data_IF_261528006869
#
_entry.id   IF_261528006869
#
_cell.length_a   1.000
_cell.length_b   1.000
_cell.length_c   1.000
_cell.angle_alpha   90.00
_cell.angle_beta   90.00
_cell.angle_gamma   90.00
#
_symmetry.space_group_name_H-M   'P 1'
#
loop_
_entity.id
_entity.type
_entity.pdbx_description
1 polymer ?
#
# COMPACT_ATOMS: atom_id res chain seq x y z
N UNK A 1 -32.53 -5.04 14.20
CA UNK A 1 -32.05 -4.48 13.14
C UNK A 1 -31.11 -2.76 14.06
N UNK A 2 -30.01 -2.34 14.16
CA UNK A 2 -29.56 -1.30 14.24
C UNK A 2 -30.40 -0.31 13.42
N UNK A 3 -30.62 0.91 14.23
CA UNK A 3 -31.32 2.15 13.74
C UNK A 3 -30.55 3.07 12.81
N UNK A 4 -28.90 2.53 13.22
CA UNK A 4 -27.81 3.97 12.68
C UNK A 4 -26.71 3.14 12.42
N UNK A 5 -26.52 2.98 11.32
CA UNK A 5 -25.20 2.91 10.43
C UNK A 5 -23.82 3.67 11.12
N UNK A 6 -22.93 2.87 12.09
CA UNK A 6 -22.04 3.55 12.04
C UNK A 6 -20.75 4.00 10.81
N UNK A 7 -19.61 4.61 10.73
CA UNK A 7 -18.48 4.51 9.67
C UNK A 7 -18.12 3.64 9.75
N UNK A 8 -17.35 3.30 10.55
CA UNK A 8 -17.38 1.89 10.42
C UNK A 8 -18.10 0.93 9.36
N UNK A 9 -18.91 0.74 10.02
CA UNK A 9 -20.44 -0.10 9.47
C UNK A 9 -20.32 -0.44 7.74
N UNK A 10 -20.24 1.07 7.57
CA UNK A 10 -20.26 1.45 5.79
C UNK A 10 -18.88 1.39 5.41
N UNK A 11 -18.15 1.63 5.69
CA UNK A 11 -16.40 1.05 5.29
C UNK A 11 -16.16 -0.45 4.94
N UNK A 12 -16.58 -1.32 6.28
CA UNK A 12 -16.78 -2.26 6.44
C UNK A 12 -17.37 -3.13 5.08
N UNK A 13 -18.98 -2.47 5.10
CA UNK A 13 -19.87 -3.09 3.95
C UNK A 13 -19.21 -2.64 2.64
N UNK A 14 -18.71 -1.65 2.20
CA UNK A 14 -17.56 -1.48 0.85
C UNK A 14 -16.73 -2.15 0.92
N UNK A 15 -15.97 -2.45 1.45
CA UNK A 15 -14.92 -3.45 1.94
C UNK A 15 -15.01 -4.61 1.38
N UNK A 16 -16.40 -5.29 1.72
CA UNK A 16 -16.73 -6.46 1.84
C UNK A 16 -17.22 -6.53 -0.04
N UNK A 17 -17.67 -5.89 -0.33
CA UNK A 17 -17.98 -5.69 -1.61
C UNK A 17 -17.23 -5.55 -2.88
N UNK A 18 -15.96 -5.16 -2.58
CA UNK A 18 -14.94 -4.65 -3.52
C UNK A 18 -13.85 -5.66 -3.30
N UNK A 19 -13.52 -6.37 -2.07
CA UNK A 19 -12.52 -7.48 -2.04
C UNK A 19 -12.81 -8.25 -2.97
N UNK A 20 -11.90 -8.64 -3.70
CA UNK A 20 -11.38 -9.97 -4.36
C UNK A 20 -11.31 -11.74 -3.62
N UNK A 21 -12.46 -11.70 -2.94
CA UNK A 21 -12.10 -12.91 -1.73
C UNK A 21 -11.57 -14.56 -2.12
N UNK A 22 -12.37 -14.48 -3.47
CA UNK A 22 -12.22 -15.76 -3.42
C UNK A 22 -10.83 -15.80 -4.98
N UNK A 23 -10.01 -14.87 -5.14
CA UNK A 23 -8.99 -14.63 -6.03
C UNK A 23 -8.14 -14.66 -4.91
N UNK A 24 -8.16 -14.00 -3.91
CA UNK A 24 -6.74 -13.49 -2.58
C UNK A 24 -6.66 -14.99 -2.16
N UNK A 25 -7.86 -16.00 -1.44
CA UNK A 25 -8.07 -17.42 -1.35
C UNK A 25 -7.27 -17.99 -1.92
N UNK A 26 -7.47 -18.05 -3.00
CA UNK A 26 -7.02 -18.77 -3.79
C UNK A 26 -6.02 -18.94 -4.07
N UNK A 27 -4.75 -17.72 -4.00
CA UNK A 27 -3.28 -17.71 -3.65
C UNK A 27 -2.57 -18.22 -2.18
N UNK A 28 -3.41 -18.26 -1.29
CA UNK A 28 -3.23 -18.86 -0.19
C UNK A 28 -3.12 -19.98 0.09
N UNK A 29 -4.69 -20.69 -0.52
CA UNK A 29 -4.96 -21.86 -0.28
C UNK A 29 -3.74 -23.18 -0.11
N UNK A 30 -3.17 -22.99 -1.22
CA UNK A 30 -1.84 -23.95 -1.45
C UNK A 30 -1.11 -24.53 -0.05
N UNK A 31 -1.32 -23.47 0.64
CA UNK A 31 -0.06 -22.89 2.23
C UNK A 31 -0.62 -23.46 3.10
N UNK A 32 -2.49 -23.08 2.98
CA UNK A 32 -2.90 -23.00 3.92
C UNK A 32 -3.12 -24.17 4.78
N UNK A 33 -2.83 -24.76 6.47
CA UNK A 33 -3.00 -26.05 6.95
C UNK A 33 -4.41 -26.41 6.64
N UNK A 34 -4.77 -27.79 6.00
CA UNK A 34 -5.26 -28.40 5.95
C UNK A 34 -5.78 -28.87 7.05
N UNK A 35 -7.27 -29.62 7.61
CA UNK A 35 -7.62 -30.40 8.34
C UNK A 35 -7.51 -31.52 8.54
N UNK A 36 -7.33 -32.28 9.28
CA UNK A 36 -6.88 -33.96 9.60
C UNK A 36 -5.51 -33.80 10.00
N UNK A 37 -4.50 -33.19 10.58
CA UNK A 37 -3.23 -33.30 11.44
C UNK A 37 -3.91 -33.05 13.06
N UNK A 38 -2.99 -33.97 13.93
CA UNK A 38 -3.64 -34.13 15.10
C UNK A 38 -3.21 -32.89 16.00
N UNK A 39 -4.76 -32.23 16.89
CA UNK A 39 -4.47 -31.40 17.26
C UNK A 39 -6.07 -30.11 16.93
N UNK A 40 -5.66 -28.97 17.30
CA UNK A 40 -7.37 -28.57 16.90
C UNK A 40 -6.89 -28.22 15.79
N UNK A 41 -8.44 -28.39 14.81
CA UNK A 41 -8.75 -27.57 13.63
C UNK A 41 -7.87 -26.09 13.13
N UNK A 42 -7.54 -26.05 11.94
CA UNK A 42 -7.08 -24.23 11.73
C UNK A 42 -8.58 -23.56 11.77
N UNK A 43 -8.36 -22.47 11.98
CA UNK A 43 -9.31 -21.42 12.05
C UNK A 43 -9.57 -21.57 10.43
N UNK A 44 -10.97 -21.23 9.63
CA UNK A 44 -10.89 -21.18 8.45
C UNK A 44 -10.49 -19.83 7.72
N UNK A 45 -9.70 -20.00 6.26
CA UNK A 45 -9.05 -19.29 5.68
C UNK A 45 -9.90 -17.89 5.16
N UNK A 46 -10.90 -17.98 4.84
CA UNK A 46 -12.08 -16.78 4.53
C UNK A 46 -11.92 -15.69 6.04
N UNK A 47 -11.95 -16.41 7.24
CA UNK A 47 -12.30 -15.91 8.55
C UNK A 47 -10.38 -14.87 8.92
N UNK A 48 -9.72 -16.10 8.71
CA UNK A 48 -8.15 -15.35 9.17
C UNK A 48 -7.93 -14.10 8.30
N UNK A 49 -8.40 -14.57 6.86
CA UNK A 49 -8.12 -13.07 5.87
C UNK A 49 -8.97 -12.50 6.33
N UNK A 50 -10.11 -12.42 6.72
CA UNK A 50 -10.70 -10.72 6.94
C UNK A 50 -10.34 -10.31 7.98
N UNK A 51 -9.88 -11.39 9.07
CA UNK A 51 -9.18 -10.50 10.48
C UNK A 51 -7.99 -9.69 10.03
N UNK A 52 -7.37 -10.33 9.26
CA UNK A 52 -5.90 -10.10 8.90
C UNK A 52 -6.26 -9.00 8.07
N UNK A 53 -7.33 -8.48 6.56
CA UNK A 53 -7.67 -7.30 6.33
C UNK A 53 -8.03 -6.05 6.79
N UNK A 54 -9.05 -6.18 8.27
CA UNK A 54 -9.65 -5.67 9.19
C UNK A 54 -8.23 -4.89 10.11
N UNK A 55 -7.65 -5.65 10.47
CA UNK A 55 -6.37 -5.38 11.00
C UNK A 55 -5.33 -4.36 10.29
N UNK A 56 -5.16 -4.44 9.30
CA UNK A 56 -4.51 -3.62 8.06
C UNK A 56 -5.40 -2.18 7.79
N UNK A 57 -6.47 -2.20 7.43
CA UNK A 57 -7.18 -1.17 7.51
C UNK A 57 -7.56 -0.28 8.71
N UNK A 58 -7.31 -0.95 9.48
CA UNK A 58 -8.08 0.08 11.39
C UNK A 58 -6.46 0.12 11.68
N UNK A 59 -5.45 -0.56 11.24
CA UNK A 59 -4.18 -0.24 11.86
C UNK A 59 -4.30 -0.88 13.27
N UNK A 60 -4.29 -2.16 13.65
CA UNK A 60 -4.62 -2.41 15.47
C UNK A 60 -3.55 -3.19 15.51
N UNK A 61 -3.25 -3.59 16.25
CA UNK A 61 -1.75 -4.52 16.89
C UNK A 61 -2.76 -5.90 16.49
N UNK A 62 -2.03 -6.80 16.88
CA UNK A 62 -2.41 -8.59 17.04
C UNK A 62 -3.31 -8.43 18.14
N UNK A 63 -3.13 -8.27 19.17
CA UNK A 63 -4.06 -7.78 20.49
C UNK A 63 -5.39 -7.49 19.86
N UNK A 64 -5.04 -6.18 19.55
CA UNK A 64 -6.00 -5.18 19.31
C UNK A 64 -6.79 -5.46 18.27
N UNK A 65 -6.66 -6.67 17.26
CA UNK A 65 -7.76 -6.78 16.19
C UNK A 65 -8.52 -8.05 17.26
N UNK A 66 -7.97 -8.54 17.61
CA UNK A 66 -8.72 -9.65 18.94
C UNK A 66 -9.85 -9.38 19.98
N UNK A 67 -9.33 -7.89 20.45
CA UNK A 67 -10.39 -7.10 21.61
C UNK A 67 -10.99 -6.65 20.43
N UNK A 68 -11.04 -5.95 19.01
CA UNK A 68 -11.68 -5.29 18.38
C UNK A 68 -13.03 -6.36 17.82
N UNK A 69 -12.78 -7.71 17.84
CA UNK A 69 -13.88 -8.71 17.44
C UNK A 69 -14.90 -8.58 18.62
N UNK A 70 -14.18 -8.42 19.92
CA UNK A 70 -14.71 -8.42 21.21
C UNK A 70 -15.98 -7.73 21.54
N UNK A 71 -15.40 -6.49 21.19
CA UNK A 71 -15.76 -4.75 21.60
C UNK A 71 -16.76 -4.28 20.10
N UNK A 72 -16.47 -4.44 18.99
CA UNK A 72 -17.11 -3.86 17.94
C UNK A 72 -17.92 -5.19 16.96
N UNK A 73 -19.05 -4.96 17.24
CA UNK A 73 -20.10 -5.66 16.65
C UNK A 73 -19.98 -5.61 14.33
N UNK A 74 -19.28 -4.48 14.25
CA UNK A 74 -19.07 -4.15 12.84
C UNK A 74 -17.78 -5.15 12.58
N UNK A 75 -16.74 -5.17 13.54
CA UNK A 75 -15.56 -6.42 12.64
C UNK A 75 -16.13 -7.83 13.20
N UNK A 76 -16.67 -7.80 14.01
CA UNK A 76 -17.00 -8.95 14.04
C UNK A 76 -17.85 -9.93 13.25
N UNK A 77 -19.02 -8.87 12.90
CA UNK A 77 -19.62 -9.47 11.62
C UNK A 77 -18.47 -9.20 10.25
N UNK A 78 -17.74 -8.51 9.82
CA UNK A 78 -16.87 -8.61 8.94
C UNK A 78 -16.13 -9.67 9.04
N UNK A 79 -15.54 -10.17 10.39
CA UNK A 79 -14.81 -11.60 10.56
C UNK A 79 -15.35 -12.87 10.11
N UNK A 80 -16.67 -13.08 10.45
CA UNK A 80 -17.90 -14.11 10.60
C UNK A 80 -17.39 -14.43 11.88
N UNK A 81 -17.35 -13.74 12.81
CA UNK A 81 -17.93 -14.50 14.81
C UNK A 81 -18.69 -14.66 15.34
N UNK A 82 -19.35 -15.20 15.77
CA UNK A 82 -20.57 -15.48 16.46
C UNK A 82 -19.86 -15.85 18.03
N UNK A 83 -20.13 -14.83 18.79
CA UNK A 83 -19.31 -15.37 19.81
C UNK A 83 -20.21 -15.91 20.81
N UNK A 84 -21.75 -16.23 20.71
CA UNK A 84 -22.55 -17.34 21.10
C UNK A 84 -21.73 -19.09 20.62
N UNK A 85 -21.02 -19.14 20.09
CA UNK A 85 -20.88 -20.47 19.41
C UNK A 85 -18.85 -20.91 19.64
N UNK A 86 -18.51 -19.93 19.48
CA UNK A 86 -16.85 -20.24 19.43
C UNK A 86 -16.31 -18.57 19.90
N UNK A 87 -14.97 -18.76 20.05
CA UNK A 87 -14.07 -17.75 20.07
C UNK A 87 -13.32 -16.78 19.30
N UNK A 88 -12.81 -15.71 19.48
CA UNK A 88 -11.90 -15.18 18.24
C UNK A 88 -10.99 -15.84 18.15
N UNK A 89 -10.35 -15.82 17.29
CA UNK A 89 -9.01 -15.75 16.83
C UNK A 89 -8.35 -15.56 17.40
N UNK A 90 -6.80 -15.80 18.93
CA UNK A 90 -6.01 -15.03 19.18
C UNK A 90 -5.11 -14.60 18.45
N UNK A 91 -4.32 -13.28 19.22
CA UNK A 91 -3.33 -12.79 18.61
C UNK A 91 -2.04 -13.80 17.93
N UNK A 92 -2.12 -15.01 18.62
CA UNK A 92 -1.08 -16.01 18.39
C UNK A 92 -1.28 -16.49 17.06
N UNK A 93 -2.69 -16.84 17.22
CA UNK A 93 -3.09 -18.01 15.77
C UNK A 93 -3.02 -16.65 14.65
N UNK A 94 -3.44 -15.30 14.33
CA UNK A 94 -2.97 -13.91 13.69
C UNK A 94 -1.73 -14.22 13.35
N UNK A 95 -0.59 -14.04 14.49
CA UNK A 95 0.76 -14.09 14.16
C UNK A 95 1.20 -15.05 13.25
N UNK A 96 0.85 -16.42 13.59
CA UNK A 96 1.14 -17.52 12.68
C UNK A 96 0.39 -17.69 11.55
N UNK A 97 -0.40 -17.23 11.28
CA UNK A 97 -1.23 -16.62 9.75
C UNK A 97 -0.49 -15.80 9.01
N UNK A 98 0.11 -14.02 9.63
CA UNK A 98 1.07 -13.58 9.36
C UNK A 98 2.54 -14.11 8.90
N UNK A 99 2.62 -14.98 9.62
CA UNK A 99 4.06 -15.60 9.27
C UNK A 99 3.86 -16.60 8.34
N UNK A 100 2.83 -17.34 7.49
CA UNK A 100 2.68 -18.35 6.71
C UNK A 100 2.67 -16.74 5.44
N UNK A 101 1.86 -16.18 5.48
CA UNK A 101 2.27 -14.81 4.34
C UNK A 101 3.66 -14.35 4.29
N UNK A 102 4.32 -14.41 5.51
CA UNK A 102 5.50 -13.93 5.09
C UNK A 102 6.84 -15.13 4.40
N UNK A 103 6.32 -16.05 4.78
CA UNK A 103 7.21 -16.99 4.42
C UNK A 103 7.47 -17.57 2.89
N UNK A 104 5.95 -17.23 2.73
CA UNK A 104 5.67 -18.01 1.17
C UNK A 104 5.50 -16.85 0.00
N UNK A 105 5.91 -15.36 0.76
CA UNK A 105 5.71 -14.28 -0.05
C UNK A 105 4.33 -13.60 -0.43
N UNK A 106 3.58 -14.35 0.24
CA UNK A 106 1.75 -14.51 -0.26
C UNK A 106 1.42 -12.52 -0.05
N UNK A 107 2.31 -12.03 0.63
CA UNK A 107 1.91 -10.70 0.52
C UNK A 107 1.64 -9.91 -0.89
N UNK A 108 2.44 -10.64 -1.23
CA UNK A 108 3.34 -9.97 -2.85
C UNK A 108 2.16 -10.52 -4.40
N UNK A 109 1.52 -11.96 -3.86
CA UNK A 109 0.43 -12.56 -4.39
C UNK A 109 -0.78 -12.25 -4.26
N UNK A 110 -0.97 -11.18 -2.92
CA UNK A 110 -2.12 -11.00 -2.62
C UNK A 110 -2.29 -9.33 -3.42
N UNK A 111 -1.04 -8.68 -3.29
CA UNK A 111 -0.87 -7.43 -4.28
C UNK A 111 -1.14 -7.81 -5.86
N UNK A 112 -0.51 -8.55 -6.02
CA UNK A 112 -0.67 -8.70 -7.69
C UNK A 112 -2.00 -9.45 -7.99
N UNK A 113 -2.90 -9.91 -6.67
CA UNK A 113 -4.14 -10.32 -7.18
C UNK A 113 -5.24 -9.55 -7.66
N UNK A 114 -5.27 -8.51 -6.26
CA UNK A 114 -5.73 -7.02 -6.42
C UNK A 114 -5.37 -6.49 -8.11
N UNK A 115 -4.14 -6.18 -8.12
CA UNK A 115 -4.09 -5.64 -9.30
C UNK A 115 -4.03 -6.02 -10.61
N UNK A 116 -4.47 -7.47 -10.88
CA UNK A 116 -4.91 -8.13 -11.48
C UNK A 116 -6.52 -7.91 -11.64
N UNK A 117 -7.52 -8.04 -10.85
CA UNK A 117 -8.55 -7.53 -10.55
C UNK A 117 -8.77 -6.13 -11.01
N UNK A 118 -8.41 -5.64 -10.52
CA UNK A 118 -8.57 -3.83 -11.37
C UNK A 118 -7.94 -3.81 -12.65
N UNK A 119 -6.86 -4.39 -13.31
CA UNK A 119 -6.77 -4.27 -14.66
C UNK A 119 -7.92 -4.91 -15.48
N UNK A 120 -8.23 -5.96 -15.39
CA UNK A 120 -9.48 -6.80 -15.56
C UNK A 120 -10.59 -5.93 -15.42
N UNK A 121 -10.90 -5.10 -15.01
CA UNK A 121 -12.37 -3.65 -14.42
C UNK A 121 -11.50 -2.69 -15.98
N UNK A 122 -10.18 -2.58 -16.11
CA UNK A 122 -9.88 -1.26 -16.83
C UNK A 122 -9.45 -0.55 -16.19
N UNK A 123 -9.26 -0.77 -14.59
CA UNK A 123 -8.79 0.96 -14.07
C UNK A 123 -7.46 1.12 -14.06
N UNK A 124 -6.55 0.36 -14.59
CA UNK A 124 -4.85 0.20 -14.63
C UNK A 124 -4.93 0.43 -15.97
N UNK A 125 -4.47 1.12 -16.69
CA UNK A 125 -4.08 1.43 -18.01
C UNK A 125 -2.96 1.39 -18.33
N UNK A 126 -1.94 1.39 -17.53
CA UNK A 126 -0.49 1.53 -17.76
C UNK A 126 0.46 2.06 -19.21
N UNK A 127 -0.12 3.25 -19.34
CA UNK A 127 0.34 4.21 -20.08
C UNK A 127 1.19 4.74 -19.87
N UNK A 128 1.13 5.10 -18.44
CA UNK A 128 2.18 6.15 -17.42
C UNK A 128 2.00 6.23 -16.24
N UNK A 129 3.73 6.11 -15.79
CA UNK A 129 3.44 5.86 -14.49
C UNK A 129 4.24 7.32 -13.74
N UNK A 130 3.17 7.54 -12.17
CA UNK A 130 3.86 8.16 -11.41
C UNK A 130 4.76 7.88 -10.38
N UNK A 131 6.17 8.33 -10.24
CA UNK A 131 7.25 7.41 -9.54
C UNK A 131 7.39 8.20 -8.26
N UNK A 132 6.77 7.98 -7.22
CA UNK A 132 7.71 8.68 -5.86
C UNK A 132 7.83 8.14 -4.73
N UNK A 133 8.13 8.55 -3.26
CA UNK A 133 8.78 7.78 -2.23
C UNK A 133 8.22 8.62 -1.12
N UNK A 134 7.65 7.75 -0.15
CA UNK A 134 7.47 8.11 1.07
C UNK A 134 8.13 7.68 2.47
N UNK A 135 8.44 8.27 3.07
CA UNK A 135 9.25 7.92 4.94
C UNK A 135 8.14 7.47 5.39
N UNK A 136 8.84 6.25 6.06
CA UNK A 136 7.55 5.34 7.70
C UNK A 136 8.87 4.98 8.76
N UNK A 137 8.41 5.73 9.75
CA UNK A 137 9.07 5.75 10.08
C UNK A 137 9.56 4.79 11.21
N UNK A 138 10.72 4.43 11.86
CA UNK A 138 10.84 3.46 12.86
C UNK A 138 11.08 3.77 14.32
N UNK A 139 10.99 3.22 15.08
CA UNK A 139 11.33 3.66 16.73
C UNK A 139 12.92 4.02 16.40
N UNK A 140 13.65 5.12 17.26
CA UNK A 140 14.66 5.69 16.69
C UNK A 140 15.24 5.32 18.38
N UNK A 141 14.90 4.34 19.43
CA UNK A 141 14.96 4.33 20.68
C UNK A 141 15.85 3.02 20.65
N UNK A 142 17.13 3.07 21.76
CA UNK A 142 18.08 2.16 22.10
C UNK A 142 17.67 1.85 23.20
N UNK A 143 16.48 1.89 24.13
CA UNK A 143 15.61 1.46 25.52
C UNK A 143 15.13 0.35 25.17
N UNK A 144 15.36 -1.12 24.26
CA UNK A 144 14.84 -1.94 24.17
C UNK A 144 15.93 -3.01 24.80
N UNK A 145 15.48 -4.07 24.72
CA UNK A 145 16.10 -5.40 25.43
C UNK A 145 17.43 -5.80 24.43
N UNK A 146 17.78 -5.27 23.95
CA UNK A 146 19.16 -5.53 22.65
C UNK A 146 20.09 -4.38 22.85
N UNK A 147 19.67 -2.93 23.65
CA UNK A 147 20.12 -1.95 23.59
C UNK A 147 20.76 -1.06 22.09
N UNK A 148 19.63 -1.61 20.83
CA UNK A 148 19.93 -1.33 19.41
C UNK A 148 19.03 -0.83 18.69
N UNK A 149 18.67 -0.08 17.95
CA UNK A 149 18.09 0.23 16.89
C UNK A 149 17.89 -0.73 15.96
N UNK A 150 16.52 -0.91 14.93
CA UNK A 150 16.60 -1.64 14.24
C UNK A 150 17.89 -1.84 13.01
N UNK A 151 18.60 -2.33 12.96
CA UNK A 151 20.01 -2.34 11.88
C UNK A 151 19.68 -1.95 9.94
N UNK A 152 18.72 -2.43 10.24
CA UNK A 152 18.02 -2.32 8.69
C UNK A 152 16.81 -1.05 8.44
N UNK A 153 17.03 -0.44 9.53
CA UNK A 153 16.34 0.90 9.36
C UNK A 153 17.62 1.91 9.12
N UNK A 154 17.62 2.96 8.38
CA UNK A 154 18.79 4.13 8.47
C UNK A 154 18.34 5.71 8.22
N UNK A 155 18.75 6.45 9.22
CA UNK A 155 17.96 7.56 8.48
C UNK A 155 18.18 8.74 7.26
N UNK A 156 17.43 9.66 7.21
CA UNK A 156 16.90 10.19 6.23
C UNK A 156 17.02 11.58 6.66
N UNK A 157 17.30 12.73 5.63
CA UNK A 157 16.51 13.64 5.94
C UNK A 157 16.03 14.41 5.00
N UNK A 158 14.85 14.98 5.34
CA UNK A 158 13.42 15.19 4.46
C UNK A 158 13.51 17.48 4.60
N UNK A 159 14.06 18.08 4.29
CA UNK A 159 14.35 19.31 4.62
C UNK A 159 15.37 19.66 5.26
N UNK A 160 14.87 20.44 6.72
CA UNK A 160 15.88 20.21 8.35
C UNK A 160 15.66 19.39 9.22
N UNK A 161 15.15 18.40 8.93
CA UNK A 161 14.19 17.25 9.83
C UNK A 161 14.94 16.00 9.02
N UNK A 162 15.67 15.67 9.92
CA UNK A 162 15.93 13.80 10.41
C UNK A 162 15.03 13.09 10.71
N UNK A 163 14.69 11.77 9.90
CA UNK A 163 14.43 10.94 10.52
C UNK A 163 14.96 9.51 10.05
N UNK A 164 14.19 8.12 11.26
CA UNK A 164 14.89 7.14 11.39
C UNK A 164 14.31 6.22 10.74
N UNK A 165 14.28 5.40 9.45
CA UNK A 165 13.66 4.42 9.19
C UNK A 165 13.32 4.04 8.00
N UNK A 166 12.25 3.57 7.14
CA UNK A 166 12.38 2.93 5.89
C UNK A 166 11.83 3.84 4.96
N UNK A 167 11.98 3.50 3.96
CA UNK A 167 10.91 4.11 2.66
C UNK A 167 10.40 3.25 1.73
N UNK A 168 9.02 3.86 1.16
CA UNK A 168 8.09 2.96 0.85
C UNK A 168 8.18 3.93 -0.75
N UNK A 169 8.58 3.16 -1.24
CA UNK A 169 8.71 3.67 -3.10
C UNK A 169 7.98 3.26 -4.00
N UNK A 170 7.09 4.12 -4.69
CA UNK A 170 5.69 3.01 -5.31
C UNK A 170 5.85 3.98 -6.99
N UNK A 171 5.25 2.94 -8.00
CA UNK A 171 4.72 3.03 -9.26
C UNK A 171 3.51 3.67 -9.31
N UNK A 172 3.26 4.68 -9.40
CA UNK A 172 1.22 4.71 -9.57
C UNK A 172 1.11 4.61 -11.28
N UNK A 173 0.40 4.49 -11.48
CA UNK A 173 -0.75 4.69 -12.78
C UNK A 173 -1.19 6.19 -12.86
N UNK A 174 -0.45 6.53 -13.79
CA UNK A 174 -0.58 7.61 -14.45
C UNK A 174 -2.33 8.29 -14.45
N UNK A 175 -3.10 7.56 -14.95
CA UNK A 175 -4.09 7.65 -15.30
C UNK A 175 -5.07 7.84 -13.78
N UNK A 176 -5.10 6.49 -13.14
CA UNK A 176 -5.89 5.91 -12.17
C UNK A 176 -6.06 6.46 -10.55
N UNK A 177 -4.09 6.93 -10.79
CA UNK A 177 -3.56 7.32 -9.74
C UNK A 177 -3.45 5.48 -8.41
N UNK A 178 -3.82 4.54 -9.07
CA UNK A 178 -3.67 3.08 -8.37
C UNK A 178 -1.90 2.78 -8.25
N UNK A 179 -1.92 1.54 -7.21
CA UNK A 179 -0.66 1.62 -6.96
C UNK A 179 -0.09 0.38 -7.82
N UNK A 180 0.73 0.07 -8.81
CA UNK A 180 0.88 -1.09 -9.65
C UNK A 180 2.47 -1.55 -9.16
N UNK A 181 3.32 -0.86 -8.22
CA UNK A 181 4.70 -1.32 -8.00
C UNK A 181 4.99 -0.53 -6.42
N UNK A 182 5.77 -1.78 -5.45
CA UNK A 182 6.01 -0.84 -4.22
C UNK A 182 6.92 -1.43 -3.82
N UNK A 183 8.20 -0.84 -3.50
CA UNK A 183 9.44 -1.51 -2.66
C UNK A 183 9.52 -0.48 -1.94
N UNK A 184 10.05 -1.46 -0.68
CA UNK A 184 10.55 -1.09 0.81
C UNK A 184 12.06 -1.50 0.67
N UNK A 185 12.56 0.07 0.86
CA UNK A 185 13.93 0.31 1.29
C UNK A 185 14.38 0.51 2.57
N UNK A 186 15.68 0.73 2.96
CA UNK A 186 16.38 1.46 4.10
C UNK A 186 16.25 3.14 3.73
N UNK A 187 16.16 3.77 5.15
CA UNK A 187 15.85 5.21 4.97
C UNK A 187 16.54 6.11 4.27
N UNK A 188 17.56 5.66 4.10
CA UNK A 188 19.02 6.02 3.28
C UNK A 188 19.56 5.46 1.72
N UNK A 189 18.30 4.58 1.53
CA UNK A 189 18.11 5.06 -0.41
C UNK A 189 17.90 5.84 -1.22
N UNK A 190 18.36 6.13 -1.76
CA UNK A 190 18.11 7.60 -3.02
C UNK A 190 16.90 7.28 -3.81
N UNK A 191 15.70 7.84 -3.60
CA UNK A 191 14.92 7.64 -4.54
C UNK A 191 14.60 7.57 -6.05
N UNK A 192 15.45 8.25 -6.61
CA UNK A 192 16.02 8.42 -8.10
C UNK A 192 16.63 6.94 -8.45
N UNK A 193 17.84 5.91 -7.19
CA UNK A 193 17.89 4.90 -7.40
C UNK A 193 17.11 3.84 -7.39
N UNK A 194 15.83 4.21 -7.14
CA UNK A 194 14.37 3.05 -7.53
C UNK A 194 14.07 3.34 -8.67
N UNK A 195 13.83 4.31 -9.00
CA UNK A 195 13.00 4.86 -10.02
C UNK A 195 12.81 4.03 -11.43
N UNK A 196 13.68 3.21 -12.14
CA UNK A 196 13.47 2.35 -12.88
C UNK A 196 12.99 1.27 -12.47
N UNK A 197 13.15 0.57 -11.22
CA UNK A 197 12.29 -0.74 -10.66
C UNK A 197 11.00 -0.73 -10.47
N UNK A 198 10.93 0.88 -10.21
CA UNK A 198 9.02 1.26 -10.21
C UNK A 198 8.32 1.02 -11.59
N UNK A 199 8.84 1.03 -12.49
CA UNK A 199 8.25 0.95 -13.72
C UNK A 199 7.56 -0.37 -14.04
N UNK A 200 6.73 -0.79 -14.71
CA UNK A 200 6.34 -1.75 -15.41
C UNK A 200 6.98 -2.50 -16.86
N UNK A 201 7.25 -1.68 -17.75
CA UNK A 201 8.34 -1.87 -18.66
C UNK A 201 7.28 -1.42 -20.28
N UNK A 202 5.75 -1.56 -20.17
CA UNK A 202 4.98 -1.19 -21.18
C UNK A 202 5.03 0.63 -21.01
N UNK A 203 5.47 1.60 -20.32
CA UNK A 203 5.03 3.11 -20.28
C UNK A 203 5.71 3.54 -21.00
N UNK A 204 4.73 4.78 -21.88
CA UNK A 204 5.16 5.78 -22.54
C UNK A 204 6.07 6.94 -22.39
N UNK A 205 5.52 6.93 -20.76
CA UNK A 205 5.68 8.24 -20.05
C UNK A 205 5.92 8.25 -18.37
N UNK A 206 6.75 8.52 -17.82
CA UNK A 206 6.92 8.17 -16.33
C UNK A 206 7.58 9.99 -16.13
N UNK A 207 6.49 9.80 -14.88
CA UNK A 207 6.50 11.18 -14.13
C UNK A 207 7.37 11.29 -12.65
N UNK A 208 8.25 12.37 -12.62
CA UNK A 208 8.58 12.25 -10.95
C UNK A 208 9.16 14.00 -10.95
N UNK A 209 9.20 13.75 -9.12
CA UNK A 209 9.17 14.91 -9.23
C UNK A 209 10.83 15.53 -9.41
N UNK A 210 11.63 16.77 -8.59
CA UNK A 210 12.27 17.62 -9.06
C UNK A 210 13.76 16.27 -8.65
N UNK A 211 13.22 15.50 -7.50
CA UNK A 211 14.18 15.07 -7.02
C UNK A 211 14.60 13.43 -7.70
N UNK A 212 13.75 13.46 -8.64
CA UNK A 212 14.48 12.44 -9.75
C UNK A 212 15.21 13.08 -10.98
N UNK A 213 15.47 13.99 -10.83
CA UNK A 213 16.51 15.15 -12.15
C UNK A 213 17.74 14.01 -12.34
N UNK A 214 17.46 13.70 -13.65
CA UNK A 214 19.06 13.14 -14.40
C UNK A 214 18.77 11.82 -13.78
N UNK A 215 17.60 10.71 -14.11
CA UNK A 215 17.09 9.83 -14.02
C UNK A 215 17.23 8.98 -15.42
N UNK A 216 17.44 10.12 -16.27
CA UNK A 216 17.64 9.14 -17.93
C UNK A 216 19.19 8.82 -17.81
N UNK A 217 19.89 9.71 -17.51
CA UNK A 217 21.68 9.59 -17.03
C UNK A 217 22.16 8.48 -16.55
N UNK A 218 21.37 7.84 -15.75
CA UNK A 218 21.39 6.74 -14.80
C UNK A 218 22.16 4.97 -15.63
N UNK A 219 22.85 4.57 -15.26
CA UNK A 219 23.17 3.15 -15.60
C UNK A 219 21.67 2.24 -15.67
N UNK A 220 21.08 2.36 -14.42
CA UNK A 220 19.79 1.77 -14.04
C UNK A 220 18.42 2.05 -15.30
N UNK A 221 18.60 3.23 -15.49
CA UNK A 221 17.70 3.57 -16.85
C UNK A 221 18.26 3.74 -18.04
N UNK A 222 18.96 3.27 -18.49
CA UNK A 222 20.09 3.12 -19.81
C UNK A 222 19.62 2.37 -21.08
N UNK A 223 18.72 1.36 -20.78
CA UNK A 223 17.99 0.65 -21.73
C UNK A 223 16.57 0.93 -21.52
N UNK A 224 15.72 2.08 -20.59
CA UNK A 224 14.92 2.51 -20.87
C UNK A 224 13.97 3.35 -21.84
N UNK A 225 12.94 3.25 -22.62
CA UNK A 225 12.78 3.70 -23.66
C UNK A 225 11.48 4.77 -23.15
N UNK A 226 11.41 4.61 -21.99
CA UNK A 226 10.28 5.73 -21.43
C UNK A 226 10.66 7.14 -21.53
N UNK A 227 9.66 7.72 -21.98
CA UNK A 227 9.87 9.22 -21.75
C UNK A 227 10.02 9.81 -20.25
N UNK A 228 10.86 10.58 -19.64
CA UNK A 228 10.94 10.83 -18.49
C UNK A 228 10.71 12.28 -18.25
N UNK A 229 9.46 13.31 -17.33
CA UNK A 229 8.71 14.11 -17.23
C UNK A 229 8.95 14.37 -16.13
N UNK A 230 10.09 14.67 -15.49
CA UNK A 230 10.60 15.37 -14.22
C UNK A 230 10.31 16.94 -14.16
N UNK A 231 9.61 17.32 -12.67
CA UNK A 231 9.74 18.38 -12.63
C UNK A 231 10.58 19.35 -12.36
N UNK A 232 10.31 20.47 -13.25
CA UNK A 232 11.64 21.52 -12.82
C UNK A 232 11.89 22.11 -11.69
N UNK A 233 13.21 22.32 -10.81
CA UNK A 233 13.84 23.28 -9.86
C UNK A 233 12.80 24.52 -9.48
N UNK A 234 12.09 24.84 -8.68
CA UNK A 234 11.48 26.84 -8.94
C UNK A 234 12.51 27.35 -8.78
N UNK A 235 13.75 27.33 -8.77
CA UNK A 235 14.79 28.11 -9.10
C UNK A 235 14.93 28.56 -10.52
N UNK A 236 14.61 27.60 -11.17
CA UNK A 236 15.12 27.98 -12.80
C UNK A 236 13.92 28.31 -13.43
N UNK A 237 12.73 28.42 -13.01
CA UNK A 237 11.26 28.91 -13.30
C UNK A 237 11.25 29.94 -12.73
N UNK A 238 11.76 30.08 -11.52
CA UNK A 238 11.74 31.99 -11.69
C UNK A 238 12.55 32.54 -12.37
N UNK A 239 13.94 32.28 -13.10
CA UNK A 239 15.04 33.27 -13.87
C UNK A 239 14.13 33.56 -15.32
N UNK A 240 12.93 32.82 -15.71
CA UNK A 240 12.18 32.86 -16.58
C UNK A 240 11.12 33.77 -16.68
N UNK A 241 10.65 34.08 -14.95
CA UNK A 241 9.36 34.47 -14.96
C UNK A 241 9.64 35.86 -15.71
N UNK A 242 8.03 36.03 -16.29
CA UNK A 242 8.20 37.55 -17.06
C UNK A 242 8.26 37.46 -18.56
N UNK A 243 8.82 35.83 -19.03
CA UNK A 243 9.22 36.21 -20.42
C UNK A 243 7.93 34.96 -21.34
N UNK A 244 7.77 35.01 -22.45
CA UNK A 244 6.74 34.05 -23.19
C UNK A 244 7.07 32.60 -23.12
N UNK A 245 8.24 32.70 -22.81
CA UNK A 245 8.83 31.23 -22.45
C UNK A 245 8.48 30.52 -20.94
N UNK A 246 8.86 31.57 -20.21
CA UNK A 246 8.79 31.52 -18.86
C UNK A 246 7.19 30.94 -18.76
N UNK A 247 6.03 32.07 -19.29
CA UNK A 247 5.01 31.29 -19.07
C UNK A 247 4.43 30.16 -19.51
N UNK A 248 5.04 29.44 -20.58
CA UNK A 248 4.81 28.13 -21.27
C UNK A 248 5.03 27.37 -20.35
N UNK A 249 6.40 27.81 -20.04
CA UNK A 249 7.38 26.53 -19.17
C UNK A 249 6.54 26.49 -17.47
N UNK A 250 5.69 27.68 -17.17
CA UNK A 250 4.71 27.54 -16.29
C UNK A 250 3.49 26.17 -16.26
N UNK A 251 3.02 26.51 -17.38
CA UNK A 251 1.78 25.97 -17.88
C UNK A 251 2.19 24.47 -18.37
N UNK A 252 3.34 23.78 -18.39
CA UNK A 252 3.69 22.41 -18.72
C UNK A 252 3.73 21.79 -17.06
N UNK A 253 4.47 22.72 -16.25
CA UNK A 253 5.10 22.41 -14.82
C UNK A 253 3.71 22.26 -14.02
N UNK A 254 2.54 23.02 -14.00
CA UNK A 254 0.97 23.09 -14.09
C UNK A 254 0.71 21.24 -14.34
N UNK A 255 0.59 21.41 -15.61
CA UNK A 255 0.61 20.01 -15.98
C UNK A 255 0.49 18.70 -15.63
N UNK A 256 2.12 19.01 -15.26
CA UNK A 256 2.74 17.55 -14.47
C UNK A 256 2.52 17.39 -13.18
N UNK A 257 2.32 19.13 -12.29
CA UNK A 257 2.09 18.88 -11.58
C UNK A 257 0.74 18.06 -10.66
N UNK A 258 -0.37 18.51 -11.45
CA UNK A 258 -1.84 18.04 -11.68
C UNK A 258 -1.36 16.18 -11.82
N UNK A 259 -0.60 15.77 -12.96
CA UNK A 259 -0.86 14.18 -13.02
C UNK A 259 0.20 13.76 -11.58
N UNK A 260 1.07 14.54 -11.37
CA UNK A 260 1.55 13.81 -9.80
C UNK A 260 0.77 14.10 -9.07
N UNK A 261 -0.17 15.17 -8.46
CA UNK A 261 -0.95 15.00 -7.21
C UNK A 261 -1.82 13.49 -6.94
N UNK A 262 -1.70 12.65 -8.18
CA UNK A 262 -2.50 11.54 -8.15
C UNK A 262 -1.50 10.28 -7.05
N UNK A 263 -0.44 10.54 -6.78
CA UNK A 263 0.48 9.74 -6.09
C UNK A 263 0.44 10.05 -4.42
N UNK A 264 -0.32 11.41 -3.93
CA UNK A 264 -0.63 11.44 -2.69
C UNK A 264 -1.65 10.82 -2.11
N UNK A 265 -2.48 10.12 -3.03
CA UNK A 265 -3.73 9.47 -2.58
C UNK A 265 -3.30 8.19 -2.08
N UNK A 266 -2.70 7.06 -2.85
CA UNK A 266 -1.92 5.75 -2.23
C UNK A 266 -1.42 6.11 -0.93
N UNK A 267 -0.81 7.26 -0.62
CA UNK A 267 0.08 7.36 0.70
C UNK A 267 -0.87 8.01 1.38
N UNK A 268 -1.93 8.95 1.17
CA UNK A 268 -3.12 9.28 2.47
C UNK A 268 -3.67 8.16 2.65
N UNK A 269 -4.12 7.19 2.05
CA UNK A 269 -5.12 6.00 2.82
C UNK A 269 -3.81 5.26 3.56
N UNK A 270 -2.87 4.77 3.02
CA UNK A 270 -1.72 4.32 3.95
C UNK A 270 -1.55 5.03 5.29
N UNK A 271 -1.59 6.12 4.89
CA UNK A 271 -0.87 6.71 6.22
C UNK A 271 -1.93 7.26 7.21
N UNK A 272 -2.76 7.64 7.05
CA UNK A 272 -4.02 8.59 7.15
C UNK A 272 -4.99 7.40 7.95
N UNK A 273 -5.68 6.79 6.59
CA UNK A 273 -7.07 6.15 6.43
C UNK A 273 -6.52 5.25 7.74
N UNK A 274 -5.36 3.82 6.77
CA UNK A 274 -4.96 3.09 8.09
C UNK A 274 -3.48 3.30 8.83
N UNK A 275 -3.21 4.47 9.26
CA UNK A 275 -2.52 5.04 10.52
C UNK A 275 -0.99 4.11 10.38
N UNK A 276 -0.85 4.25 8.94
CA UNK A 276 0.61 3.20 9.27
C UNK A 276 1.47 4.48 8.91
N UNK A 277 1.71 5.31 9.74
CA UNK A 277 2.75 6.05 9.68
C UNK A 277 4.34 5.69 10.24
N UNK A 278 4.27 4.42 10.65
CA UNK A 278 5.39 4.01 11.77
C UNK A 278 5.39 2.54 11.60
N UNK A 279 6.51 1.83 11.45
CA UNK A 279 7.09 0.60 11.21
C UNK A 279 6.25 -0.24 12.35
N UNK A 280 6.02 -1.25 11.99
CA UNK A 280 5.24 -1.86 13.32
C UNK A 280 6.09 -3.20 13.80
N UNK A 281 7.02 -3.92 12.59
CA UNK A 281 7.89 -5.08 13.00
C UNK A 281 9.08 -4.64 13.18
N UNK A 282 10.01 -5.57 13.54
CA UNK A 282 11.67 -5.89 13.46
C UNK A 282 12.10 -5.73 12.36
N UNK A 283 12.95 -5.03 11.48
CA UNK A 283 13.57 -6.20 10.29
C UNK A 283 12.77 -5.09 8.74
N UNK A 284 13.49 -5.09 7.64
CA UNK A 284 13.10 -4.36 6.33
C UNK A 284 12.08 -5.18 5.53
N UNK A 285 12.45 -6.78 5.53
CA UNK A 285 11.67 -7.93 4.89
C UNK A 285 9.98 -7.80 5.41
N UNK A 286 10.30 -7.42 6.46
CA UNK A 286 8.27 -7.74 7.14
C UNK A 286 7.38 -6.68 7.05
N UNK A 287 8.40 -5.56 7.16
CA UNK A 287 7.77 -4.29 7.14
C UNK A 287 7.43 -3.96 5.45
N UNK A 288 8.43 -4.60 4.50
CA UNK A 288 8.44 -4.57 3.12
C UNK A 288 6.79 -5.32 2.48
N UNK A 289 6.72 -6.37 3.31
CA UNK A 289 6.02 -7.37 2.92
C UNK A 289 4.39 -7.00 3.49
N UNK A 290 4.61 -5.94 4.56
CA UNK A 290 3.37 -5.50 4.75
C UNK A 290 2.91 -4.62 4.06
N UNK A 291 3.44 -3.38 3.43
CA UNK A 291 3.83 -2.43 2.30
C UNK A 291 2.72 -3.08 1.20
N UNK A 292 3.12 -4.00 0.61
CA UNK A 292 2.01 -4.67 -0.24
C UNK A 292 1.41 -4.63 0.11
N UNK A 293 0.30 -5.67 1.23
CA UNK A 293 -0.91 -5.59 1.55
C UNK A 293 -1.68 -4.23 1.58
N UNK A 294 -0.76 -3.27 2.34
CA UNK A 294 -1.28 -1.64 2.44
C UNK A 294 -1.56 -1.55 1.39
N UNK A 295 -0.49 -1.57 0.73
CA UNK A 295 -0.85 -0.92 -0.78
C UNK A 295 -1.90 -0.87 -1.61
N UNK A 296 -2.32 -2.81 -1.83
CA UNK A 296 -3.13 -3.11 -2.86
C UNK A 296 -4.67 -3.02 -1.73
N UNK A 297 -5.20 -2.95 -0.40
CA UNK A 297 -5.85 -2.72 0.16
C UNK A 297 -6.14 -1.10 -0.30
N UNK A 298 -5.11 -0.11 -0.22
CA UNK A 298 -5.84 0.97 -0.52
C UNK A 298 -5.81 1.38 -2.03
N UNK A 299 -5.50 0.74 -3.34
CA UNK A 299 -6.21 0.46 -4.41
C UNK A 299 -7.62 0.30 -4.20
N UNK A 300 -8.37 -0.66 -4.00
CA UNK A 300 -9.44 -1.01 -3.36
C UNK A 300 -10.15 -0.10 -2.92
N UNK A 301 -9.51 0.67 -1.65
CA UNK A 301 -10.28 1.99 -1.24
C UNK A 301 -10.34 3.41 -2.11
N UNK A 302 -9.74 3.42 -3.11
CA UNK A 302 -9.39 4.42 -3.85
C UNK A 302 -10.33 4.09 -4.99
N UNK A 303 -10.47 2.85 -5.66
CA UNK A 303 -11.34 2.51 -6.97
C UNK A 303 -12.88 2.25 -6.23
N UNK A 304 -12.98 1.84 -5.23
CA UNK A 304 -14.34 1.65 -4.27
C UNK A 304 -15.83 1.86 -4.65
N UNK A 305 -15.78 3.57 -5.21
CA UNK A 305 -16.79 3.97 -6.07
C UNK A 305 -16.82 3.19 -7.06
N UNK A 306 -15.95 3.05 -8.25
CA UNK A 306 -15.73 2.90 -9.67
C UNK A 306 -16.67 1.38 -9.57
N UNK A 307 -15.44 0.29 -8.47
CA UNK A 307 -16.29 -1.02 -8.20
C UNK A 307 -17.60 -1.09 -7.74
N UNK A 308 -18.49 -0.51 -7.13
CA UNK A 308 -19.56 -0.13 -6.50
C UNK A 308 -20.53 0.12 -7.23
N UNK A 309 -20.13 0.69 -8.30
CA UNK A 309 -20.99 1.25 -9.46
C UNK A 309 -21.09 0.70 -10.56
N UNK A 310 -19.85 -0.22 -11.20
CA UNK A 310 -20.00 -1.59 -11.89
C UNK A 310 -20.68 -2.82 -11.48
N UNK A 311 -20.67 -3.36 -10.58
CA UNK A 311 -21.51 -4.29 -9.74
C UNK A 311 -23.02 -3.79 -9.35
N UNK A 312 -23.45 -2.86 -9.70
CA UNK A 312 -25.07 -2.38 -9.39
C UNK A 312 -25.62 -2.24 -11.23
N UNK A 313 -25.16 -1.94 -12.18
CA UNK A 313 -24.84 -2.33 -12.98
C UNK A 313 -25.49 -3.33 -13.99
N UNK A 314 -24.75 -4.88 -13.35
CA UNK A 314 -24.39 -6.01 -13.63
C UNK A 314 -25.62 -6.67 -12.99
N UNK A 315 -26.52 -5.92 -12.09
CA UNK A 315 -27.59 -6.20 -11.69
C UNK A 315 -28.91 -5.77 -11.97
N UNK A 316 -28.35 -4.71 -12.62
CA UNK A 316 -30.28 -4.39 -12.98
C UNK A 316 -30.30 -5.03 -14.95
#
# INVERSE_FOLDING_TARGET
QKKKQTRRDRFLRELEAVVPWEALERVIVPFYPTTGRRGRPPVGLARMLRMYVAQQCFGLSDEGIEDAIYDSQAIRSFVGIDLSRESAPDATTLLDFRHLLERHQLTESIFNAIAHHLAAKGLILREGTIVDATLIAAPPSTKNKAGQRDPQMHQSKKGNQWYFGMKAHIGVDAHSGLVHTVIGTAGNVSDISQAQALLHGDEQAAFGDAGYQGVEKRPESAEATVQWHVAEKPSKIKTLAGTALGDLITQVEHAKASIRAKVEHPFHVVKNLFKHRKTRYKGLAKNAAQLMTLFGLANLVLARRWLLAADSQVAS
#
